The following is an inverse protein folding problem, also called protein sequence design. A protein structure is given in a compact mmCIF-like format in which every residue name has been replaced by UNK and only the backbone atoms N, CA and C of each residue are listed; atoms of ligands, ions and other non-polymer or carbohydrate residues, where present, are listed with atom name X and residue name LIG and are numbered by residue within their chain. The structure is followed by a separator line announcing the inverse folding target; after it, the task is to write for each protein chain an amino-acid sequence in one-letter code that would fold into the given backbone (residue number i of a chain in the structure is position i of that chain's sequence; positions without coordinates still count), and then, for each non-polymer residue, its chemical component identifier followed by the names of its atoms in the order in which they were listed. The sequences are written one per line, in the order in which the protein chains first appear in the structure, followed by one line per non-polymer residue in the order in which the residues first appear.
data_IF_134809226944
#
_entry.id   IF_134809226944
#
_cell.length_a   1.000
_cell.length_b   1.000
_cell.length_c   1.000
_cell.angle_alpha   90.00
_cell.angle_beta   90.00
_cell.angle_gamma   90.00
#
_symmetry.space_group_name_H-M   'P 1'
#
loop_
_entity.id
_entity.type
_entity.pdbx_description
1 polymer ?
#
# COMPACT_ATOMS: atom_id res chain seq x y z
N UNK A 1 22.82 -21.94 6.89
CA UNK A 1 21.98 -22.64 7.48
C UNK A 1 20.47 -21.67 6.60
N UNK A 2 19.80 -21.40 5.98
CA UNK A 2 18.92 -20.94 5.04
C UNK A 2 18.42 -20.58 6.00
N UNK A 3 18.16 -18.96 6.38
CA UNK A 3 17.04 -18.31 7.29
C UNK A 3 15.59 -18.48 6.53
N UNK A 4 14.95 -19.76 7.33
CA UNK A 4 13.50 -19.68 6.99
C UNK A 4 13.16 -18.20 7.19
N UNK A 5 12.60 -17.39 5.80
CA UNK A 5 11.88 -16.30 6.34
C UNK A 5 10.87 -16.90 6.64
N UNK A 6 10.39 -16.47 8.15
CA UNK A 6 9.35 -16.79 9.00
C UNK A 6 8.69 -15.70 8.98
N UNK A 7 7.74 -15.42 7.39
CA UNK A 7 6.58 -14.38 7.23
C UNK A 7 5.31 -14.78 7.74
N UNK A 8 4.92 -14.53 9.16
CA UNK A 8 3.65 -14.96 9.50
C UNK A 8 2.61 -14.77 8.96
N UNK A 9 1.71 -15.31 8.13
CA UNK A 9 0.66 -15.52 7.52
C UNK A 9 -0.70 -14.79 7.86
N UNK A 10 -0.56 -15.16 9.06
CA UNK A 10 -1.24 -14.33 10.22
C UNK A 10 -0.88 -12.91 10.86
N UNK A 11 -1.21 -11.97 10.77
CA UNK A 11 -1.02 -10.47 10.83
C UNK A 11 -2.04 -10.00 11.84
N UNK A 12 -1.80 -9.26 13.12
CA UNK A 12 -2.32 -8.48 13.56
C UNK A 12 -2.37 -7.35 13.23
N UNK A 13 -3.54 -6.65 13.57
CA UNK A 13 -3.89 -4.81 12.92
C UNK A 13 -3.17 -4.16 12.95
N UNK A 14 -2.15 -3.92 13.95
CA UNK A 14 -0.96 -3.47 13.60
C UNK A 14 0.21 -4.03 12.66
N UNK A 15 0.47 -5.28 12.64
CA UNK A 15 1.40 -5.45 11.27
C UNK A 15 0.87 -5.39 10.19
N UNK A 16 -0.56 -5.90 10.12
CA UNK A 16 -1.36 -5.47 8.67
C UNK A 16 -1.06 -4.43 8.43
N UNK A 17 -1.48 -3.40 9.71
CA UNK A 17 -0.81 -1.96 8.93
C UNK A 17 0.46 -1.34 8.35
N UNK A 18 1.76 -2.37 8.77
CA UNK A 18 2.83 -1.74 8.60
C UNK A 18 3.16 -2.42 7.75
N UNK A 19 2.58 -3.64 7.42
CA UNK A 19 2.35 -4.34 5.97
C UNK A 19 2.39 -3.42 4.74
N UNK A 20 1.31 -3.05 4.68
CA UNK A 20 0.51 -2.09 3.66
C UNK A 20 1.38 -0.55 3.63
N UNK A 21 1.81 -0.28 4.58
CA UNK A 21 2.58 1.12 5.11
C UNK A 21 2.04 2.51 5.16
N UNK A 22 0.85 1.82 6.03
CA UNK A 22 -0.31 2.54 6.92
C UNK A 22 -0.72 2.99 8.06
N UNK A 23 -1.01 4.04 8.57
CA UNK A 23 -1.36 4.21 9.87
C UNK A 23 -2.39 2.99 9.99
N UNK A 24 -2.48 2.98 11.57
CA UNK A 24 -3.38 1.86 11.66
C UNK A 24 -4.96 2.50 12.22
N UNK A 25 -5.32 3.83 12.53
CA UNK A 25 -6.39 4.38 12.12
C UNK A 25 -6.92 4.20 10.96
N UNK A 26 -5.82 4.39 10.34
CA UNK A 26 -6.56 4.69 8.62
C UNK A 26 -6.85 3.13 7.84
N UNK A 27 -5.92 2.01 8.52
CA UNK A 27 -6.12 0.65 8.20
C UNK A 27 -7.87 0.81 8.69
N UNK A 28 -8.09 0.85 9.75
CA UNK A 28 -9.75 0.46 10.44
C UNK A 28 -10.52 1.32 9.52
N UNK A 29 -10.49 2.62 9.35
CA UNK A 29 -11.28 3.84 8.21
C UNK A 29 -11.64 2.86 6.90
N UNK A 30 -10.57 1.47 6.18
CA UNK A 30 -10.37 1.34 4.76
C UNK A 30 -11.22 0.57 5.24
N UNK A 31 -10.80 -0.67 6.48
CA UNK A 31 -11.50 -1.54 6.96
C UNK A 31 -13.20 -1.35 6.83
N UNK A 32 -13.32 -0.20 7.39
CA UNK A 32 -15.11 0.17 7.16
C UNK A 32 -15.56 0.40 6.49
N UNK A 33 -14.72 1.14 5.02
CA UNK A 33 -15.21 1.50 3.92
C UNK A 33 -15.03 0.52 3.23
N UNK A 34 -14.49 -0.96 3.24
CA UNK A 34 -14.89 -2.36 2.83
C UNK A 34 -13.57 -2.18 1.42
N UNK A 35 -12.66 -1.45 1.81
CA UNK A 35 -11.47 -1.63 0.79
C UNK A 35 -10.57 -2.74 1.39
N UNK A 36 -10.51 -2.72 2.00
CA UNK A 36 -9.77 -4.00 3.17
C UNK A 36 -10.47 -5.28 3.37
N UNK A 37 -10.05 -6.15 3.03
CA UNK A 37 -10.90 -7.37 3.42
C UNK A 37 -10.79 -7.77 4.90
N UNK A 38 -12.13 -8.53 5.41
CA UNK A 38 -12.47 -8.37 6.71
C UNK A 38 -11.56 -9.52 7.03
N UNK A 39 -11.20 -9.26 8.85
CA UNK A 39 -10.54 -10.32 8.85
C UNK A 39 -10.52 -11.39 9.68
N UNK A 40 -10.15 -12.61 9.46
CA UNK A 40 -10.69 -13.62 9.80
C UNK A 40 -10.73 -14.18 11.79
N UNK A 41 -11.80 -14.36 12.11
CA UNK A 41 -11.48 -14.94 13.11
C UNK A 41 -11.40 -16.27 13.58
N UNK A 42 -9.86 -16.41 14.26
CA UNK A 42 -9.38 -17.66 14.53
C UNK A 42 -8.90 -17.55 15.93
N UNK A 43 -9.50 -18.40 16.60
CA UNK A 43 -9.51 -18.49 17.76
C UNK A 43 -9.96 -17.47 18.79
N UNK A 44 -10.60 -16.39 18.44
CA UNK A 44 -11.08 -15.63 19.32
C UNK A 44 -9.78 -14.66 19.07
N UNK A 45 -9.19 -14.33 17.80
CA UNK A 45 -8.43 -13.21 17.70
C UNK A 45 -8.58 -12.59 16.10
N UNK A 46 -8.96 -11.71 15.68
CA UNK A 46 -9.00 -10.95 14.47
C UNK A 46 -7.46 -11.42 14.26
N UNK A 47 -7.44 -11.94 12.49
CA UNK A 47 -6.11 -11.89 12.18
C UNK A 47 -6.24 -11.92 10.83
N UNK A 48 -5.46 -11.27 9.90
CA UNK A 48 -5.43 -10.68 8.44
C UNK A 48 -4.73 -12.36 7.93
N UNK A 49 -4.67 -12.30 6.72
CA UNK A 49 -3.54 -13.20 6.11
C UNK A 49 -3.34 -12.37 5.51
N UNK A 50 -1.78 -12.34 5.33
CA UNK A 50 -0.88 -11.67 4.11
C UNK A 50 -1.01 -11.70 2.83
N UNK A 51 -1.81 -12.70 2.26
CA UNK A 51 -1.83 -13.25 0.77
C UNK A 51 -3.23 -12.44 0.25
N UNK A 52 -3.83 -12.34 1.29
CA UNK A 52 -5.70 -11.60 1.30
C UNK A 52 -5.25 -10.06 1.18
N UNK A 53 -4.08 -9.60 1.75
CA UNK A 53 -3.75 -8.13 2.03
C UNK A 53 -2.79 -8.19 0.20
N UNK A 54 -2.20 -9.18 -0.17
CA UNK A 54 -1.27 -9.05 -1.36
C UNK A 54 -2.29 -9.29 -2.52
N UNK A 55 -3.10 -9.63 -2.10
CA UNK A 55 -4.16 -9.45 -3.13
C UNK A 55 -4.98 -7.87 -3.60
N UNK A 56 -4.75 -6.96 -2.49
CA UNK A 56 -5.22 -5.64 -2.72
C UNK A 56 -4.14 -4.86 -3.24
N UNK A 57 -2.57 -5.36 -3.07
CA UNK A 57 -1.84 -4.91 -4.34
C UNK A 57 -1.93 -4.89 -5.65
N UNK A 58 -2.11 -6.47 -5.67
CA UNK A 58 -1.96 -6.95 -6.83
C UNK A 58 -3.67 -6.40 -7.92
N UNK A 59 -4.55 -5.96 -7.52
CA UNK A 59 -6.13 -5.50 -7.93
C UNK A 59 -5.43 -4.11 -8.67
N UNK A 60 -5.05 -3.86 -10.16
CA UNK A 60 -4.70 -2.75 -10.47
C UNK A 60 -5.90 -1.63 -10.34
N UNK A 61 -6.05 -1.22 -9.20
CA UNK A 61 -6.95 0.11 -9.37
C UNK A 61 -6.03 1.53 -9.34
N UNK A 62 -4.82 1.29 -10.28
CA UNK A 62 -4.61 2.76 -10.58
C UNK A 62 -5.47 3.39 -11.70
N UNK A 63 -6.82 4.43 -10.76
CA UNK A 63 -7.33 5.68 -11.28
C UNK A 63 -6.32 6.37 -11.04
N UNK A 64 -5.14 6.38 -11.61
CA UNK A 64 -4.24 7.70 -11.93
C UNK A 64 -4.76 9.19 -11.78
N UNK A 65 -5.33 9.20 -10.73
CA UNK A 65 -6.16 10.64 -10.73
C UNK A 65 -5.05 11.65 -10.23
N UNK A 66 -3.92 11.66 -10.48
CA UNK A 66 -3.04 12.64 -10.53
C UNK A 66 -2.39 13.25 -12.52
N UNK A 67 -3.95 13.24 -13.38
CA UNK A 67 -3.97 13.79 -14.04
C UNK A 67 -3.80 15.38 -13.30
N UNK A 68 -2.24 16.00 -12.87
CA UNK A 68 -1.94 16.88 -12.65
C UNK A 68 -1.80 18.17 -13.90
N UNK A 69 -3.43 18.46 -14.49
CA UNK A 69 -3.40 19.70 -15.53
C UNK A 69 -2.86 20.75 -14.85
N UNK A 70 -1.23 20.90 -14.80
CA UNK A 70 -0.99 22.20 -14.41
C UNK A 70 0.38 22.38 -13.65
N UNK A 71 1.57 20.90 -13.88
CA UNK A 71 2.81 21.21 -13.59
C UNK A 71 3.58 19.99 -13.94
N UNK A 72 3.90 20.14 -15.63
CA UNK A 72 5.12 19.63 -16.17
C UNK A 72 6.30 20.61 -15.23
N UNK A 73 6.52 20.81 -14.03
CA UNK A 73 7.32 21.30 -13.77
C UNK A 73 8.67 20.77 -13.78
N UNK A 74 8.53 19.28 -13.53
CA UNK A 74 9.98 19.15 -14.03
C UNK A 74 10.69 18.50 -15.33
N UNK A 75 9.55 18.60 -16.49
CA UNK A 75 9.89 18.32 -17.68
C UNK A 75 10.59 20.00 -18.32
N UNK A 76 9.90 21.06 -17.22
CA UNK A 76 10.64 21.99 -17.58
C UNK A 76 11.80 22.74 -16.89
N UNK A 77 12.27 22.28 -15.76
CA UNK A 77 13.75 22.24 -15.06
C UNK A 77 14.56 21.22 -15.43
N UNK A 78 14.24 20.44 -16.40
CA UNK A 78 15.40 19.44 -16.68
C UNK A 78 15.63 19.93 -18.17
N UNK A 79 15.14 20.95 -19.05
CA UNK A 79 15.89 21.49 -20.30
C UNK A 79 16.55 22.90 -19.70
N UNK A 80 17.73 22.41 -19.37
CA UNK A 80 18.86 23.83 -19.68
C UNK A 80 18.86 23.21 -20.78
N UNK A 81 18.43 24.58 -21.33
CA UNK A 81 19.02 25.41 -22.92
C UNK A 81 20.72 25.81 -22.57
N UNK A 82 21.42 25.09 -23.19
CA UNK A 82 22.97 24.93 -22.81
C UNK A 82 23.04 26.57 -24.02
N UNK A 83 23.84 27.49 -22.90
CA UNK A 83 24.09 28.99 -23.67
C UNK A 83 25.28 28.52 -24.59
N UNK A 84 24.83 28.34 -25.65
CA UNK A 84 26.57 28.00 -26.63
C UNK A 84 26.13 29.45 -27.43
N UNK A 85 26.81 30.48 -27.72
CA UNK A 85 27.03 31.54 -28.36
C UNK A 85 26.09 32.50 -28.11
#
# INVERSE_FOLDING_TARGET
MPAVDFTPRGLRREDAARYIGISPTLFDRMRKEGRIPAPRDMFGVMIWDRQDLDSLFTRPSYTAANDNNGSDYWDKVCGFENPSM
#
